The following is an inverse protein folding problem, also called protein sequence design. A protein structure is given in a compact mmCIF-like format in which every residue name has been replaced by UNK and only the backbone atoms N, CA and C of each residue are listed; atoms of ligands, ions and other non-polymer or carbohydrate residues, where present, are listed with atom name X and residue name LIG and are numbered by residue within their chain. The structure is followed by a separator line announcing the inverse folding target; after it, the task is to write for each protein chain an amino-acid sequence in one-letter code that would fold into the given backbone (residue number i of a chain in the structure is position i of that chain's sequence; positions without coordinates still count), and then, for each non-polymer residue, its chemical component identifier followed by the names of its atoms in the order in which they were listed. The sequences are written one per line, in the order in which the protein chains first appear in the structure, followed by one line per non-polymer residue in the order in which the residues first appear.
data_IF_885168107165
#
_entry.id   IF_885168107165
#
_cell.length_a   1.000
_cell.length_b   1.000
_cell.length_c   1.000
_cell.angle_alpha   90.00
_cell.angle_beta   90.00
_cell.angle_gamma   90.00
#
_symmetry.space_group_name_H-M   'P 1'
#
loop_
_entity.id
_entity.type
_entity.pdbx_description
1 polymer ?
#
# COMPACT_ATOMS: atom_id res chain seq x y z
N UNK A 1 2.63 4.80 -41.69
CA UNK A 1 4.07 4.06 -42.09
C UNK A 1 4.99 4.66 -41.16
N UNK A 2 5.59 4.29 -39.85
CA UNK A 2 6.60 4.62 -38.78
C UNK A 2 6.81 3.30 -38.15
N UNK A 3 7.64 2.39 -38.42
CA UNK A 3 8.42 1.30 -38.37
C UNK A 3 9.56 1.69 -37.22
N UNK A 4 9.37 1.28 -35.84
CA UNK A 4 10.37 0.25 -35.25
C UNK A 4 9.59 0.50 -33.77
N UNK A 5 10.60 -0.42 -33.12
CA UNK A 5 10.39 -1.06 -31.47
C UNK A 5 10.31 0.07 -30.70
N UNK A 6 8.62 0.13 -30.07
CA UNK A 6 8.51 1.38 -28.76
C UNK A 6 7.09 1.05 -28.43
N UNK A 7 6.97 0.84 -27.55
CA UNK A 7 5.46 0.93 -27.04
C UNK A 7 4.49 2.00 -27.50
N UNK A 8 3.13 1.70 -28.69
CA UNK A 8 2.64 2.77 -29.03
C UNK A 8 1.88 2.99 -27.49
N UNK A 9 2.44 4.27 -26.83
CA UNK A 9 1.03 4.23 -25.87
C UNK A 9 0.36 5.99 -26.28
N UNK A 10 -1.00 5.72 -26.79
CA UNK A 10 -2.19 5.77 -26.66
C UNK A 10 -1.78 7.30 -26.10
N UNK A 11 -2.24 8.73 -26.96
CA UNK A 11 -2.40 10.19 -26.12
C UNK A 11 -3.37 9.91 -25.07
N UNK A 12 -4.58 9.63 -25.27
CA UNK A 12 -5.54 9.27 -24.06
C UNK A 12 -4.87 8.28 -22.81
N UNK A 13 -3.67 7.35 -23.17
CA UNK A 13 -3.25 6.50 -22.25
C UNK A 13 -2.54 7.38 -21.44
N UNK A 14 -1.64 8.47 -22.22
CA UNK A 14 -0.91 9.70 -21.72
C UNK A 14 -1.39 9.90 -20.81
N UNK A 15 -2.73 11.12 -20.72
CA UNK A 15 -3.34 11.98 -20.29
C UNK A 15 -3.84 11.33 -18.82
N UNK A 16 -4.46 10.14 -19.00
CA UNK A 16 -5.08 9.11 -17.79
C UNK A 16 -3.47 8.62 -17.02
N UNK A 17 -2.92 8.64 -17.59
CA UNK A 17 -1.12 8.35 -16.62
C UNK A 17 -1.36 9.41 -15.71
N UNK A 18 -0.92 10.63 -16.55
CA UNK A 18 -0.58 11.81 -15.77
C UNK A 18 -1.48 12.28 -15.05
N UNK A 19 -3.01 12.07 -15.17
CA UNK A 19 -4.03 12.72 -13.91
C UNK A 19 -4.04 11.25 -13.34
N UNK A 20 -3.97 9.92 -13.08
CA UNK A 20 -3.69 9.12 -12.37
C UNK A 20 -2.70 9.44 -11.34
N UNK A 21 -1.26 9.78 -11.74
CA UNK A 21 -0.01 9.77 -10.76
C UNK A 21 -0.14 11.37 -10.23
N UNK A 22 -1.21 12.50 -10.80
CA UNK A 22 -1.80 13.50 -10.17
C UNK A 22 -2.66 13.21 -9.00
N UNK A 23 -3.41 12.68 -9.07
CA UNK A 23 -4.48 11.90 -7.99
C UNK A 23 -3.69 10.57 -7.01
N UNK A 24 -2.65 10.06 -7.61
CA UNK A 24 -1.95 9.66 -6.44
C UNK A 24 -0.99 10.30 -5.51
N UNK A 25 -1.01 11.74 -5.58
CA UNK A 25 -0.03 12.58 -4.85
C UNK A 25 -1.38 13.44 -3.80
N UNK A 26 -2.38 13.25 -4.17
CA UNK A 26 -3.72 13.90 -3.32
C UNK A 26 -3.88 12.59 -2.21
N UNK A 27 -3.47 11.27 -2.34
CA UNK A 27 -4.41 10.40 -1.40
C UNK A 27 -3.24 10.09 -0.25
N UNK A 28 -4.01 9.97 0.84
CA UNK A 28 -4.23 9.97 2.14
C UNK A 28 -3.51 8.36 2.55
N UNK A 29 -2.23 8.33 2.64
CA UNK A 29 -2.03 6.53 2.82
C UNK A 29 -1.63 6.59 4.32
N UNK A 30 -1.90 5.20 4.28
CA UNK A 30 -2.12 4.23 5.55
C UNK A 30 -0.62 3.21 5.21
N UNK A 31 0.01 2.88 6.45
CA UNK A 31 0.43 1.85 6.56
C UNK A 31 0.44 0.52 7.10
N UNK A 32 0.13 -0.40 7.21
CA UNK A 32 -0.06 -2.15 7.89
C UNK A 32 1.05 -2.47 7.79
N UNK A 33 1.28 -2.96 9.57
CA UNK A 33 2.58 -3.86 10.19
C UNK A 33 1.69 -5.09 10.38
N UNK A 34 3.08 -5.63 10.38
CA UNK A 34 2.33 -6.90 10.83
C UNK A 34 3.40 -7.82 11.88
N UNK A 35 3.03 -8.30 12.75
CA UNK A 35 4.03 -9.66 13.74
C UNK A 35 5.10 -9.57 13.12
N UNK A 36 5.49 -10.36 11.86
CA UNK A 36 6.75 -10.62 11.61
C UNK A 36 6.89 -10.34 9.78
N UNK A 37 8.31 -10.80 9.64
CA UNK A 37 8.42 -10.80 7.94
C UNK A 37 7.50 -11.78 6.84
N UNK A 38 7.51 -13.04 7.92
CA UNK A 38 6.67 -13.71 7.37
C UNK A 38 5.34 -13.44 6.86
N UNK A 39 4.87 -12.97 7.74
CA UNK A 39 3.56 -12.60 7.61
C UNK A 39 2.94 -11.44 6.78
N UNK A 40 3.80 -10.63 6.63
CA UNK A 40 4.10 -9.41 5.55
C UNK A 40 4.49 -10.04 4.15
N UNK A 41 5.24 -11.00 4.14
CA UNK A 41 5.20 -11.52 2.92
C UNK A 41 4.07 -12.39 2.02
N UNK A 42 3.53 -13.02 3.67
CA UNK A 42 1.93 -13.71 3.01
C UNK A 42 0.89 -12.84 2.51
N UNK A 43 0.61 -11.64 3.83
CA UNK A 43 -0.10 -10.27 3.13
C UNK A 43 0.17 -9.81 1.60
N UNK A 44 1.52 -9.69 1.13
CA UNK A 44 1.69 -9.32 -0.18
C UNK A 44 0.84 -10.27 -1.22
N UNK A 45 1.34 -11.16 -1.03
CA UNK A 45 0.49 -12.39 -2.17
C UNK A 45 -0.86 -11.92 -2.10
N UNK A 46 -1.13 -12.21 -0.94
CA UNK A 46 -2.34 -11.99 -0.96
C UNK A 46 -3.20 -10.99 -1.35
N UNK A 47 -2.72 -9.69 -1.21
CA UNK A 47 -3.34 -8.85 -1.38
C UNK A 47 -2.91 -8.02 -3.03
N UNK A 48 -1.99 -8.92 -3.22
CA UNK A 48 -1.68 -9.07 -4.59
C UNK A 48 -2.98 -9.71 -5.67
N UNK A 49 -3.09 -10.92 -5.14
CA UNK A 49 -4.35 -11.45 -5.64
C UNK A 49 -5.66 -11.26 -5.67
N UNK A 50 -6.00 -9.90 -4.39
CA UNK A 50 -7.13 -9.22 -4.01
C UNK A 50 -7.44 -8.09 -4.97
N UNK A 51 -6.38 -7.92 -5.76
CA UNK A 51 -5.93 -6.27 -6.55
C UNK A 51 -6.25 -5.21 -6.00
N UNK A 52 -5.09 -5.24 -4.40
CA UNK A 52 -5.12 -4.29 -4.08
C UNK A 52 -3.75 -3.77 -3.71
N UNK A 53 -4.17 -2.29 -4.53
CA UNK A 53 -2.72 -1.42 -4.63
C UNK A 53 -1.88 -1.53 -3.27
N UNK A 54 -1.07 -1.57 -3.20
CA UNK A 54 0.06 -1.22 -2.08
C UNK A 54 1.46 -1.16 -2.64
N UNK A 55 2.43 -0.50 -1.73
CA UNK A 55 3.87 -0.34 -1.77
C UNK A 55 4.48 -0.81 -0.49
N UNK A 56 5.67 -2.02 -0.42
CA UNK A 56 6.51 -2.66 0.42
C UNK A 56 7.93 -1.15 0.69
N UNK A 57 7.39 -1.24 1.93
CA UNK A 57 8.09 -0.02 2.76
C UNK A 57 8.96 -0.46 4.17
N UNK A 58 9.85 0.35 4.08
CA UNK A 58 10.86 0.30 5.15
C UNK A 58 10.21 0.58 6.60
N UNK A 59 9.83 0.05 7.46
CA UNK A 59 9.27 0.46 8.66
C UNK A 59 9.66 1.44 9.38
N UNK A 60 9.01 2.49 9.78
CA UNK A 60 9.25 3.88 10.35
C UNK A 60 10.18 3.59 11.93
N UNK A 61 10.93 4.63 11.72
CA UNK A 61 11.95 3.95 12.91
C UNK A 61 10.95 4.18 14.51
N UNK A 62 9.98 5.10 14.03
CA UNK A 62 9.42 5.77 15.52
C UNK A 62 8.06 4.55 15.84
N UNK A 63 7.82 3.56 15.16
CA UNK A 63 6.62 2.70 15.26
C UNK A 63 8.01 1.70 15.68
N UNK A 64 7.31 0.61 16.97
CA UNK A 64 8.07 -0.28 17.59
C UNK A 64 7.11 -1.36 16.97
N UNK A 65 7.58 -2.50 16.53
CA UNK A 65 7.41 -4.08 15.86
C UNK A 65 8.46 -5.14 15.43
N UNK A 66 8.15 -5.98 15.52
CA UNK A 66 9.38 -7.14 15.16
C UNK A 66 9.90 -6.99 14.03
N UNK A 67 8.62 -6.94 12.94
CA UNK A 67 9.39 -6.98 11.32
C UNK A 67 9.69 -5.45 10.78
N UNK A 68 10.64 -5.53 10.27
CA UNK A 68 12.00 -4.31 9.65
C UNK A 68 11.07 -3.66 8.45
N UNK A 69 9.55 -4.16 7.98
CA UNK A 69 9.11 -3.44 7.04
C UNK A 69 6.89 -3.45 7.20
N UNK A 70 6.93 -3.16 6.24
CA UNK A 70 4.98 -2.71 6.15
C UNK A 70 5.10 -2.89 4.68
N UNK A 71 3.25 -2.68 4.94
CA UNK A 71 3.00 -2.20 3.31
C UNK A 71 2.09 -0.94 3.41
N UNK A 72 2.35 0.17 2.34
CA UNK A 72 2.07 1.09 2.58
C UNK A 72 0.82 1.11 1.33
N UNK A 73 -0.78 1.67 1.90
CA UNK A 73 -1.68 1.38 0.66
C UNK A 73 -2.73 2.99 0.60
N UNK A 74 -3.49 2.44 0.09
CA UNK A 74 -4.58 3.78 -0.22
C UNK A 74 -5.96 3.71 1.55
N UNK A 75 -5.59 4.85 1.74
CA UNK A 75 -6.45 4.95 3.20
C UNK A 75 -8.06 4.16 2.67
N UNK A 76 -8.54 4.51 1.60
CA UNK A 76 -9.92 3.91 1.18
C UNK A 76 -9.72 2.58 1.52
N UNK A 77 -8.63 1.32 1.63
CA UNK A 77 -8.69 0.62 1.38
C UNK A 77 -8.74 -0.32 2.76
N UNK A 78 -8.75 0.70 4.13
CA UNK A 78 -8.39 -0.05 5.33
C UNK A 78 -9.22 -1.22 5.72
N UNK A 79 -10.46 -0.81 5.42
CA UNK A 79 -11.83 -1.77 5.35
C UNK A 79 -11.69 -3.03 5.23
N UNK A 80 -11.08 -3.01 3.70
CA UNK A 80 -10.91 -4.40 2.51
C UNK A 80 -9.94 -5.07 3.50
N UNK A 81 -8.97 -4.25 3.50
CA UNK A 81 -7.39 -4.87 4.20
C UNK A 81 -7.51 -5.96 5.67
N UNK A 82 -8.31 -5.09 6.34
CA UNK A 82 -8.85 -5.74 7.78
C UNK A 82 -9.84 -7.01 7.44
N UNK A 83 -10.36 -6.98 6.47
CA UNK A 83 -11.44 -8.07 6.24
C UNK A 83 -10.75 -9.10 5.69
N UNK A 84 -9.86 -8.98 5.09
CA UNK A 84 -8.60 -9.86 4.45
C UNK A 84 -7.69 -10.69 5.72
N UNK A 85 -7.39 -9.74 6.06
CA UNK A 85 -6.43 -9.95 7.65
C UNK A 85 -7.19 -10.87 8.09
N UNK A 86 -8.44 -10.76 8.88
CA UNK A 86 -9.36 -11.60 9.61
C UNK A 86 -9.63 -12.83 8.74
N UNK A 87 -10.16 -12.72 7.60
CA UNK A 87 -10.25 -14.23 6.69
C UNK A 87 -9.30 -15.14 6.73
N UNK A 88 -8.00 -14.40 6.51
CA UNK A 88 -6.43 -15.39 5.84
C UNK A 88 -5.53 -15.67 7.56
N UNK A 89 -6.40 -14.87 8.68
CA UNK A 89 -5.63 -15.28 9.79
C UNK A 89 -4.84 -14.72 9.91
N UNK A 90 -4.67 -13.35 9.19
CA UNK A 90 -2.78 -12.55 9.43
C UNK A 90 -2.64 -11.78 10.79
N UNK A 91 -1.88 -12.02 11.32
CA UNK A 91 -1.73 -11.56 12.48
C UNK A 91 -0.67 -9.63 11.83
N UNK A 92 -1.21 -8.95 12.64
CA UNK A 92 -0.88 -7.38 12.64
C UNK A 92 -0.64 -7.26 14.18
N UNK A 93 0.80 -5.94 13.30
CA UNK A 93 0.96 -4.76 14.59
C UNK A 93 0.16 -3.68 14.94
N UNK A 94 -0.67 -3.66 13.66
CA UNK A 94 -1.35 -2.16 13.20
C UNK A 94 -1.55 -1.50 11.99
N UNK A 95 -2.33 -1.04 12.23
CA UNK A 95 -2.54 0.36 10.71
C UNK A 95 -1.96 1.57 12.06
N UNK A 96 -1.47 1.95 10.75
CA UNK A 96 -1.00 3.78 11.07
C UNK A 96 -1.14 4.87 10.33
N UNK A 97 -1.48 5.74 10.49
CA UNK A 97 -1.70 6.92 9.17
C UNK A 97 -0.29 7.63 10.03
N UNK A 98 0.39 8.46 8.32
CA UNK A 98 1.21 9.39 8.49
C UNK A 98 0.34 10.54 8.81
N UNK A 99 0.65 11.40 10.39
CA UNK A 99 -0.05 12.58 10.54
C UNK A 99 0.93 13.69 9.80
N UNK A 100 0.36 14.85 9.24
CA UNK A 100 1.27 16.31 9.08
C UNK A 100 2.38 16.35 9.24
N UNK A 101 2.75 16.56 10.50
CA UNK A 101 3.53 16.64 11.90
C UNK A 101 4.87 15.53 11.50
N UNK A 102 4.41 14.36 10.48
CA UNK A 102 5.61 13.49 10.68
C UNK A 102 5.51 12.28 11.46
N UNK A 103 4.70 12.54 12.22
CA UNK A 103 3.94 11.64 13.58
C UNK A 103 3.27 10.12 12.99
N UNK A 104 2.92 9.45 13.23
CA UNK A 104 2.24 8.54 13.04
C UNK A 104 1.50 7.46 14.44
N UNK A 105 0.10 7.44 13.58
CA UNK A 105 -1.16 7.21 14.58
C UNK A 105 -1.73 5.87 14.33
N UNK A 106 -2.02 5.37 15.61
CA UNK A 106 -2.73 4.26 15.37
C UNK A 106 -4.44 4.08 15.01
N UNK A 107 -4.55 3.21 14.16
CA UNK A 107 -6.14 3.94 13.50
C UNK A 107 -7.03 2.00 13.45
N UNK A 108 -6.59 1.24 13.81
CA UNK A 108 -7.06 -0.10 13.91
C UNK A 108 -7.50 -0.57 15.03
N UNK A 109 -7.86 0.15 15.45
CA UNK A 109 -8.65 0.06 17.56
C UNK A 109 -10.37 0.25 16.76
#
# INVERSE_FOLDING_TARGET
MFLSNGVKISLISLILKTSLDIFSHMIEKNIVLFISTHETLRAEKILKSEDIYFKTVIKPRSITSECGMGLEFNRNDKERILKICKENNLKLAGIFFKRKDGGWERIDK
#
